data_IF_440609094349
#
_entry.id   IF_440609094349
#
_cell.length_a   1.000
_cell.length_b   1.000
_cell.length_c   1.000
_cell.angle_alpha   90.00
_cell.angle_beta   90.00
_cell.angle_gamma   90.00
#
_symmetry.space_group_name_H-M   'P 1'
#
loop_
_entity.id
_entity.type
_entity.pdbx_description
1 polymer ?
#
# COMPACT_ATOMS: atom_id res chain seq x y z
N UNK A 1 -7.21 6.17 -3.00
CA UNK A 1 -8.01 5.54 -1.69
C UNK A 1 -8.07 4.15 -1.85
N UNK A 2 -9.28 3.80 -3.20
CA UNK A 2 -8.90 2.42 -3.62
C UNK A 2 -8.52 1.78 -3.80
N UNK A 3 -7.28 1.58 -3.86
CA UNK A 3 -6.31 0.69 -4.52
C UNK A 3 -5.47 0.13 -2.94
N UNK A 4 -5.33 1.34 -1.89
CA UNK A 4 -4.64 1.22 -0.80
C UNK A 4 -5.37 0.62 0.69
N UNK A 5 -6.89 1.04 0.95
CA UNK A 5 -7.56 0.77 1.65
C UNK A 5 -8.60 -0.69 1.92
N UNK A 6 -8.65 -1.54 0.85
CA UNK A 6 -9.49 -2.69 1.04
C UNK A 6 -7.74 -3.84 1.77
N UNK A 7 -6.66 -2.92 1.37
CA UNK A 7 -5.17 -4.13 1.65
C UNK A 7 -5.39 -3.83 3.29
N UNK A 8 -5.67 -4.51 4.12
CA UNK A 8 -5.69 -4.71 5.36
C UNK A 8 -4.04 -4.16 6.29
N UNK A 9 -3.51 -2.71 5.37
CA UNK A 9 -2.37 -2.56 5.94
C UNK A 9 -2.62 -1.79 7.76
N UNK A 10 -1.37 -1.60 8.32
CA UNK A 10 -1.21 -1.14 9.00
C UNK A 10 -1.19 0.30 9.06
N UNK A 11 -0.80 0.85 7.49
CA UNK A 11 -1.00 2.07 7.56
C UNK A 11 -2.59 3.08 6.77
N UNK A 12 -3.78 1.73 6.80
CA UNK A 12 -4.90 2.67 6.99
C UNK A 12 -5.41 2.76 8.65
N UNK A 13 -4.62 1.91 9.35
CA UNK A 13 -5.21 2.09 10.50
C UNK A 13 -4.02 3.39 11.10
N UNK A 14 -3.42 3.60 10.37
CA UNK A 14 -2.27 4.82 10.59
C UNK A 14 -2.82 6.19 10.36
N UNK A 15 -3.46 5.64 9.20
CA UNK A 15 -4.51 7.14 8.29
C UNK A 15 -5.68 7.51 9.45
N UNK A 16 -6.31 6.43 10.00
CA UNK A 16 -7.83 6.95 10.65
C UNK A 16 -7.20 7.26 11.94
N UNK A 17 -6.28 6.43 12.31
CA UNK A 17 -5.97 7.29 13.65
C UNK A 17 -5.63 8.29 13.97
N UNK A 18 -4.38 8.84 12.61
CA UNK A 18 -3.88 10.00 12.26
C UNK A 18 -5.26 11.27 12.53
N UNK A 19 -6.11 11.02 11.07
CA UNK A 19 -7.12 12.28 11.39
C UNK A 19 -8.19 11.93 12.35
N UNK A 20 -8.28 10.65 13.48
CA UNK A 20 -9.07 11.52 14.95
C UNK A 20 -8.07 11.95 15.54
N UNK A 21 -7.24 11.83 15.83
CA UNK A 21 -6.24 12.25 16.74
C UNK A 21 -6.00 14.18 15.88
N UNK A 22 -5.68 14.76 14.51
CA UNK A 22 -5.36 15.99 14.42
C UNK A 22 -7.49 16.39 14.26
N UNK A 23 -8.11 15.92 14.03
CA UNK A 23 -9.39 16.70 14.72
C UNK A 23 -9.57 16.68 16.20
N UNK A 24 -8.94 15.82 17.36
CA UNK A 24 -9.40 16.46 18.50
C UNK A 24 -7.97 17.33 19.05
N UNK A 25 -6.86 17.86 17.83
CA UNK A 25 -5.65 18.77 18.03
C UNK A 25 -6.05 19.83 18.22
N UNK A 26 -5.64 20.55 19.53
CA UNK A 26 -5.89 22.28 19.35
C UNK A 26 -5.67 23.14 18.35
N UNK A 27 -4.26 22.96 17.98
CA UNK A 27 -3.88 24.33 17.48
C UNK A 27 -3.88 23.99 15.91
N UNK A 28 -5.14 23.51 15.61
CA UNK A 28 -5.16 22.87 13.64
C UNK A 28 -6.36 23.13 13.73
N UNK A 29 -7.31 23.87 14.74
CA UNK A 29 -8.75 23.97 14.52
C UNK A 29 -9.07 25.61 14.44
N UNK A 30 -9.49 25.88 13.56
CA UNK A 30 -9.80 27.12 13.67
C UNK A 30 -10.83 27.80 14.24
N UNK A 31 -10.37 29.06 15.19
CA UNK A 31 -11.44 29.37 16.72
C UNK A 31 -13.03 29.35 16.63
N UNK A 32 -13.47 29.12 15.42
CA UNK A 32 -14.99 29.09 15.27
C UNK A 32 -15.80 28.00 16.34
N UNK A 33 -16.65 28.29 16.53
CA UNK A 33 -18.06 27.70 17.00
C UNK A 33 -17.43 27.12 18.78
N UNK A 34 -18.35 27.47 19.97
CA UNK A 34 -18.25 27.08 20.79
C UNK A 34 -18.44 25.63 21.32
N UNK A 35 -18.10 25.15 22.62
CA UNK A 35 -18.53 24.17 22.90
C UNK A 35 -18.27 22.50 22.28
N UNK A 36 -17.08 21.82 22.49
CA UNK A 36 -16.69 21.04 22.47
C UNK A 36 -15.38 20.95 23.22
N UNK A 37 -15.03 20.30 24.29
CA UNK A 37 -14.03 20.42 25.04
C UNK A 37 -13.27 19.01 24.45
N UNK A 38 -12.51 19.84 23.66
CA UNK A 38 -10.87 19.19 22.97
C UNK A 38 -10.39 18.75 24.00
N UNK A 39 -10.18 17.43 23.93
CA UNK A 39 -8.98 17.01 25.17
C UNK A 39 -8.00 16.26 24.46
N UNK A 40 -6.53 17.77 24.51
CA UNK A 40 -5.28 18.04 24.03
C UNK A 40 -5.03 16.27 24.98
N UNK A 41 -5.42 15.17 25.38
CA UNK A 41 -5.00 14.08 26.06
C UNK A 41 -5.47 13.34 25.32
N UNK A 42 -6.70 13.47 24.52
CA UNK A 42 -6.88 12.21 23.76
C UNK A 42 -6.50 12.57 22.46
N UNK A 43 -5.97 13.50 21.94
CA UNK A 43 -5.02 13.51 21.01
C UNK A 43 -3.75 13.34 20.68
N UNK A 44 -3.29 13.38 22.22
CA UNK A 44 -2.10 12.59 22.37
C UNK A 44 -1.95 11.22 22.33
N UNK A 45 -2.70 10.97 23.36
CA UNK A 45 -3.20 9.43 22.93
C UNK A 45 -3.17 9.20 21.81
N UNK A 46 -3.97 9.41 21.04
CA UNK A 46 -4.08 8.79 19.76
C UNK A 46 -2.90 8.71 18.66
N UNK A 47 -1.87 10.12 18.63
CA UNK A 47 -0.87 10.29 18.77
C UNK A 47 0.19 9.32 18.91
N UNK A 48 0.25 8.49 20.17
CA UNK A 48 1.21 8.22 20.54
C UNK A 48 1.06 6.37 19.87
N UNK A 49 -0.82 6.21 19.75
CA UNK A 49 -0.90 4.98 18.81
C UNK A 49 -0.83 4.55 18.05
N UNK A 50 -0.50 5.97 16.99
CA UNK A 50 -0.47 5.32 15.64
C UNK A 50 0.86 5.31 15.67
N UNK A 51 2.18 6.18 16.38
CA UNK A 51 3.47 6.02 16.18
C UNK A 51 3.83 4.46 16.97
N UNK A 52 3.13 3.89 17.58
CA UNK A 52 3.10 2.65 18.31
C UNK A 52 2.53 1.43 16.97
N UNK A 53 1.73 2.22 16.46
CA UNK A 53 1.07 1.02 15.12
C UNK A 53 2.07 1.38 14.04
N UNK A 54 2.76 1.92 13.74
CA UNK A 54 3.29 2.44 12.62
C UNK A 54 5.00 3.70 13.36
N UNK A 55 6.09 3.30 13.63
CA UNK A 55 7.67 4.29 14.14
C UNK A 55 7.73 5.16 13.09
N UNK A 56 7.47 5.12 11.77
CA UNK A 56 6.90 6.65 10.63
C UNK A 56 6.11 7.58 11.24
N UNK A 57 4.82 7.32 11.62
CA UNK A 57 3.67 8.25 12.19
C UNK A 57 4.75 9.18 12.98
N UNK A 58 5.61 9.28 13.74
CA UNK A 58 6.54 10.06 14.36
C UNK A 58 7.04 11.11 13.54
N UNK A 59 6.68 11.49 12.32
CA UNK A 59 7.09 12.39 11.13
C UNK A 59 5.65 13.17 11.33
N UNK A 60 5.18 13.24 11.08
CA UNK A 60 3.50 14.08 11.63
C UNK A 60 3.48 14.57 12.64
N UNK A 61 3.64 13.84 13.90
CA UNK A 61 3.48 14.64 15.38
C UNK A 61 4.50 15.34 15.58
N UNK A 62 5.86 15.30 14.75
CA UNK A 62 6.73 15.94 15.07
C UNK A 62 6.95 17.52 14.88
N UNK A 63 5.75 17.89 13.52
CA UNK A 63 4.93 18.75 13.38
C UNK A 63 4.51 19.56 13.97
N UNK A 64 3.67 18.43 14.26
CA UNK A 64 2.01 18.93 15.13
C UNK A 64 3.42 19.27 16.59
N UNK A 65 4.19 18.56 16.68
CA UNK A 65 4.29 18.61 18.39
C UNK A 65 5.03 20.06 18.55
N UNK A 66 5.50 20.18 17.41
CA UNK A 66 6.72 21.30 17.11
C UNK A 66 5.80 22.58 17.15
N UNK A 67 4.95 22.27 16.70
CA UNK A 67 3.99 23.46 16.47
C UNK A 67 3.14 23.78 17.16
N UNK A 68 2.68 22.47 18.22
CA UNK A 68 1.97 22.94 19.76
C UNK A 68 2.60 23.66 20.83
N UNK A 69 4.34 22.97 20.54
CA UNK A 69 5.12 24.13 21.53
C UNK A 69 5.44 25.45 21.13
N UNK A 70 5.26 25.73 19.77
CA UNK A 70 5.25 27.03 20.03
C UNK A 70 3.88 28.05 20.15
N UNK A 71 3.22 27.50 20.03
CA UNK A 71 1.80 28.01 20.09
C UNK A 71 0.86 27.96 21.79
N UNK A 72 1.30 26.98 22.46
CA UNK A 72 1.32 26.39 24.06
C UNK A 72 2.00 27.52 24.90
N UNK A 73 1.14 27.91 25.30
CA UNK A 73 2.21 29.13 26.93
C UNK A 73 2.88 28.42 27.94
N UNK A 74 2.20 26.95 28.28
CA UNK A 74 2.89 26.22 29.38
C UNK A 74 3.41 25.06 28.26
N UNK A 75 4.67 25.46 28.05
CA UNK A 75 5.07 24.45 27.14
C UNK A 75 5.87 22.98 28.12
N UNK A 76 6.55 23.52 29.42
CA UNK A 76 6.94 22.51 30.51
C UNK A 76 5.82 21.50 31.15
N UNK A 77 4.81 22.01 31.16
CA UNK A 77 3.43 21.30 31.47
C UNK A 77 3.01 20.54 29.99
N UNK A 78 3.39 20.99 28.75
CA UNK A 78 2.96 20.21 27.79
C UNK A 78 4.27 18.75 27.74
N UNK A 79 5.62 18.94 27.44
CA UNK A 79 5.91 18.23 27.29
C UNK A 79 6.21 17.31 28.71
N UNK A 80 6.01 17.46 30.14
CA UNK A 80 6.86 16.67 30.88
C UNK A 80 5.65 15.83 31.49
N UNK A 81 4.68 16.34 31.19
CA UNK A 81 2.90 16.40 32.35
C UNK A 81 2.06 15.59 31.29
N UNK A 82 2.23 15.72 29.96
CA UNK A 82 1.45 15.03 29.17
C UNK A 82 2.00 14.24 27.83
N UNK A 83 2.71 14.78 27.32
CA UNK A 83 3.58 14.32 26.22
C UNK A 83 4.38 12.79 26.93
N UNK A 84 5.75 13.12 27.61
CA UNK A 84 6.01 12.36 28.15
C UNK A 84 5.38 10.94 28.68
N UNK A 85 4.26 11.35 29.65
CA UNK A 85 3.94 10.19 30.55
C UNK A 85 2.89 9.31 29.48
N UNK A 86 2.17 9.86 28.52
CA UNK A 86 1.22 9.44 27.74
C UNK A 86 2.64 8.33 26.33
N UNK A 87 3.29 8.90 26.44
CA UNK A 87 4.39 8.13 25.25
C UNK A 87 4.83 7.50 26.32
N UNK A 88 5.69 7.31 27.09
CA UNK A 88 6.30 6.42 27.89
C UNK A 88 5.20 5.22 28.29
N UNK A 89 3.69 5.21 28.39
CA UNK A 89 2.89 4.62 28.90
C UNK A 89 2.46 3.62 27.49
N UNK A 90 2.53 4.47 26.51
CA UNK A 90 2.17 3.42 25.01
C UNK A 90 3.24 2.73 24.68
N UNK A 91 4.28 3.12 25.02
CA UNK A 91 5.60 2.32 24.90
C UNK A 91 6.07 1.14 25.89
N UNK A 92 5.44 1.42 27.04
CA UNK A 92 5.54 0.36 27.96
C UNK A 92 4.34 -0.87 27.56
N UNK A 93 3.14 -0.66 26.86
CA UNK A 93 2.26 -1.03 26.50
C UNK A 93 2.84 -2.14 25.50
N UNK A 94 3.49 -1.75 24.55
CA UNK A 94 3.98 -2.10 23.43
C UNK A 94 4.91 -2.53 23.42
N UNK A 95 5.57 -2.37 24.39
CA UNK A 95 7.19 -3.45 25.35
C UNK A 95 6.47 -4.51 25.69
N UNK A 96 5.36 -4.51 26.72
CA UNK A 96 5.04 -5.85 27.31
C UNK A 96 4.48 -6.54 26.21
N UNK A 97 3.42 -5.90 25.23
CA UNK A 97 2.75 -6.92 24.60
C UNK A 97 4.03 -7.46 22.93
N UNK A 98 4.66 -6.92 22.76
CA UNK A 98 6.00 -7.25 21.79
C UNK A 98 6.79 -8.60 22.79
N UNK A 99 7.08 -8.60 24.00
CA UNK A 99 7.69 -9.19 25.43
C UNK A 99 7.07 -10.49 24.91
N UNK A 100 5.36 -10.92 24.87
CA UNK A 100 3.96 -11.49 25.18
C UNK A 100 4.22 -12.24 23.58
N UNK A 101 4.19 -11.57 22.44
CA UNK A 101 4.41 -12.37 21.42
C UNK A 101 5.64 -12.79 21.15
N UNK A 102 7.01 -12.14 20.84
CA UNK A 102 8.15 -12.67 20.80
C UNK A 102 8.79 -13.77 21.77
N UNK A 103 8.29 -13.67 23.00
CA UNK A 103 8.65 -14.44 24.19
C UNK A 103 10.26 -13.64 24.38
N UNK A 104 11.10 -12.55 23.89
CA UNK A 104 12.21 -12.30 23.95
C UNK A 104 11.84 -10.59 24.48
N UNK A 105 12.62 -10.21 25.80
CA UNK A 105 12.79 -8.43 25.45
C UNK A 105 13.50 -8.03 24.42
N UNK A 106 12.41 -7.32 23.62
CA UNK A 106 12.72 -6.63 22.38
C UNK A 106 11.69 -5.45 21.89
N UNK A 107 12.77 -4.31 21.88
CA UNK A 107 12.22 -2.52 21.39
C UNK A 107 11.95 -2.77 19.89
N UNK A 108 11.08 -3.40 19.33
CA UNK A 108 10.76 -2.98 18.32
C UNK A 108 11.22 -1.73 17.51
N UNK A 109 10.74 -0.55 17.89
CA UNK A 109 10.40 0.97 17.35
C UNK A 109 12.22 1.23 16.81
N UNK A 110 12.84 0.73 18.00
CA UNK A 110 14.40 1.03 17.71
C UNK A 110 15.21 -0.03 16.99
N UNK A 111 14.77 -1.46 17.04
CA UNK A 111 15.50 -2.27 15.92
C UNK A 111 14.87 -1.91 14.71
N UNK A 112 13.41 -1.26 14.52
CA UNK A 112 13.00 -0.65 13.27
C UNK A 112 13.80 0.52 12.81
N UNK A 113 14.11 1.55 13.78
CA UNK A 113 14.98 2.31 13.39
C UNK A 113 16.63 2.13 12.76
N UNK A 114 17.32 0.76 13.27
CA UNK A 114 18.15 0.05 13.34
C UNK A 114 18.26 -0.04 11.52
N UNK A 115 17.51 -0.91 11.42
CA UNK A 115 17.13 -1.52 10.02
C UNK A 115 16.39 -0.29 8.84
N UNK A 116 15.55 0.46 9.02
CA UNK A 116 14.98 1.01 7.85
C UNK A 116 16.04 2.50 7.58
N UNK A 117 16.62 2.82 9.05
CA UNK A 117 17.37 4.16 8.65
C UNK A 117 18.74 3.98 8.36
N UNK A 118 19.64 3.48 9.65
CA UNK A 118 21.10 3.03 9.85
C UNK A 118 21.59 2.27 9.46
N UNK A 119 20.93 0.76 8.42
CA UNK A 119 21.05 -0.06 7.46
C UNK A 119 20.95 0.13 6.63
N UNK A 120 19.87 1.34 5.88
CA UNK A 120 19.46 1.33 4.37
C UNK A 120 18.48 0.36 4.20
N UNK A 121 17.85 -0.91 4.97
CA UNK A 121 17.19 -2.15 3.85
C UNK A 121 16.21 -2.05 3.59
N UNK A 122 15.31 -0.82 3.38
CA UNK A 122 14.46 -0.62 2.60
C UNK A 122 14.77 -0.07 1.54
N UNK A 123 16.41 -0.03 0.92
CA UNK A 123 16.69 0.68 -0.15
C UNK A 123 16.90 -0.90 -1.53
N UNK A 124 16.89 -2.14 -0.44
CA UNK A 124 17.15 -3.63 -1.37
C UNK A 124 15.50 -3.52 -1.99
N UNK A 125 13.77 -3.09 -1.45
CA UNK A 125 13.13 -3.23 -2.30
C UNK A 125 13.11 -2.09 -3.40
N UNK A 126 13.94 -1.32 -4.03
CA UNK A 126 14.38 -0.30 -5.21
C UNK A 126 13.95 1.21 -4.21
N UNK A 127 14.39 2.44 -5.22
CA UNK A 127 14.76 3.66 -4.76
C UNK A 127 14.02 4.24 -5.69
N UNK A 128 13.91 5.48 -5.69
CA UNK A 128 13.14 6.63 -6.41
C UNK A 128 13.90 7.83 -5.86
N UNK A 129 13.64 8.39 -7.35
CA UNK A 129 14.53 9.94 -7.20
C UNK A 129 13.95 11.04 -5.86
N UNK A 130 14.58 11.60 -5.34
CA UNK A 130 13.92 12.49 -4.31
C UNK A 130 12.48 13.28 -4.96
N UNK A 131 12.45 13.77 -6.14
CA UNK A 131 11.27 14.81 -6.36
C UNK A 131 10.47 13.77 -6.56
N UNK A 132 10.42 12.38 -6.38
CA UNK A 132 9.15 11.25 -6.73
C UNK A 132 7.79 11.67 -6.12
N UNK A 133 7.69 12.11 -4.62
CA UNK A 133 6.79 12.30 -4.28
C UNK A 133 5.98 13.29 -4.83
N UNK A 134 6.40 14.51 -5.21
CA UNK A 134 6.30 15.53 -6.44
C UNK A 134 5.64 15.31 -7.30
N UNK A 135 6.70 14.76 -8.18
CA UNK A 135 6.41 14.69 -9.61
C UNK A 135 5.29 13.42 -9.69
N UNK A 136 5.25 12.69 -9.18
CA UNK A 136 5.31 11.23 -9.40
C UNK A 136 3.43 10.81 -8.52
N UNK A 137 4.26 10.45 -6.81
CA UNK A 137 3.82 9.89 -6.01
C UNK A 137 2.79 10.10 -5.69
N UNK A 138 2.77 11.44 -4.83
CA UNK A 138 1.65 11.94 -4.20
C UNK A 138 0.71 12.75 -5.25
N UNK A 139 0.98 13.38 -6.68
CA UNK A 139 0.44 13.71 -7.40
C UNK A 139 -0.20 12.78 -8.29
N UNK A 140 0.07 11.51 -8.23
CA UNK A 140 -1.08 10.24 -8.88
C UNK A 140 -1.92 10.20 -7.82
N UNK A 141 -1.48 10.13 -6.64
CA UNK A 141 -2.54 9.71 -5.37
C UNK A 141 -3.60 10.36 -5.91
N UNK A 142 -3.52 12.09 -5.98
CA UNK A 142 -4.60 13.21 -5.86
C UNK A 142 -5.10 13.03 -7.22
N UNK A 143 -4.71 12.77 -8.45
CA UNK A 143 -4.94 12.64 -9.44
C UNK A 143 -5.66 13.45 -10.22
N UNK A 144 -7.27 13.74 -10.64
CA UNK A 144 -7.76 14.59 -11.01
C UNK A 144 -8.26 15.41 -9.74
N UNK A 145 -7.65 15.41 -8.59
CA UNK A 145 -8.17 16.20 -7.65
C UNK A 145 -6.94 17.38 -7.34
N UNK A 146 -5.99 17.04 -8.07
CA UNK A 146 -4.53 17.86 -8.00
C UNK A 146 -5.01 19.00 -7.60
N UNK A 147 -5.72 19.59 -8.64
CA UNK A 147 -5.72 20.83 -9.33
C UNK A 147 -6.78 21.52 -8.30
N UNK A 148 -7.60 20.80 -7.56
CA UNK A 148 -9.13 21.54 -6.73
C UNK A 148 -7.87 21.62 -4.97
N UNK A 149 -7.34 20.63 -5.04
CA UNK A 149 -5.77 20.52 -3.93
C UNK A 149 -5.07 21.52 -3.79
N UNK A 150 -4.79 22.39 -5.16
CA UNK A 150 -3.38 22.88 -5.25
C UNK A 150 -4.73 24.58 -4.67
N UNK A 151 -5.73 25.23 -5.94
CA UNK A 151 -6.50 26.31 -5.65
C UNK A 151 -7.20 26.17 -3.92
N UNK A 152 -7.69 24.72 -3.63
CA UNK A 152 -8.18 25.33 -1.80
C UNK A 152 -6.93 25.31 -1.09
N UNK A 153 -5.78 24.79 -1.11
CA UNK A 153 -4.36 25.62 -0.59
C UNK A 153 -4.57 26.73 -0.40
N UNK A 154 -4.63 27.37 -1.73
CA UNK A 154 -4.08 28.79 -2.01
C UNK A 154 -5.71 29.79 -1.46
N UNK A 155 -6.86 28.96 -1.59
CA UNK A 155 -7.57 30.00 -1.13
C UNK A 155 -8.15 29.56 0.10
N UNK A 156 -7.71 28.76 0.80
CA UNK A 156 -8.05 28.24 2.80
C UNK A 156 -7.40 29.20 3.53
N UNK A 157 -5.91 29.74 3.02
CA UNK A 157 -4.53 30.20 3.91
C UNK A 157 -4.53 29.63 5.16
N UNK A 158 -4.73 28.27 5.29
CA UNK A 158 -4.58 26.90 6.22
C UNK A 158 -2.94 26.67 6.02
N UNK A 159 -2.19 27.15 6.44
CA UNK A 159 -0.83 27.13 6.21
C UNK A 159 -0.65 25.88 7.65
N UNK A 160 -1.28 25.92 8.55
CA UNK A 160 -0.96 24.60 9.57
C UNK A 160 -0.86 23.04 8.51
N UNK A 161 -2.07 23.07 7.97
CA UNK A 161 -2.30 21.98 7.49
C UNK A 161 -1.69 21.75 6.11
N UNK A 162 -1.76 22.77 5.50
CA UNK A 162 -0.56 22.70 3.97
C UNK A 162 0.53 22.38 4.82
N UNK A 163 1.05 23.09 5.60
CA UNK A 163 2.44 23.01 5.75
C UNK A 163 3.00 21.44 6.46
N UNK A 164 1.96 20.86 6.86
CA UNK A 164 2.18 19.36 7.24
C UNK A 164 2.28 18.85 6.19
N UNK A 165 1.01 18.83 5.33
CA UNK A 165 1.58 17.74 4.03
C UNK A 165 3.11 17.96 3.62
N UNK A 166 3.39 19.22 3.25
CA UNK A 166 4.78 19.89 3.01
C UNK A 166 5.90 19.12 3.07
N UNK A 167 5.86 19.61 4.84
CA UNK A 167 6.75 18.64 5.85
C UNK A 167 6.80 17.07 5.35
N UNK A 168 5.79 16.22 5.33
CA UNK A 168 5.63 14.97 5.48
C UNK A 168 5.95 14.58 3.75
N UNK A 169 5.76 15.44 2.91
CA UNK A 169 6.57 14.68 1.66
C UNK A 169 7.99 15.58 1.36
N UNK A 170 8.43 16.34 2.04
CA UNK A 170 9.55 16.75 2.05
C UNK A 170 10.80 15.66 2.73
N UNK A 171 10.17 15.52 3.96
CA UNK A 171 11.18 14.09 4.66
C UNK A 171 11.15 13.11 4.69
N UNK A 172 10.14 12.53 3.76
CA UNK A 172 9.89 11.03 3.28
C UNK A 172 10.60 11.14 1.79
N UNK A 173 10.95 12.47 1.45
CA UNK A 173 11.39 12.87 -0.17
C UNK A 173 12.77 12.14 -0.26
N UNK A 174 13.30 12.43 1.10
CA UNK A 174 14.72 12.42 1.84
C UNK A 174 15.21 10.90 1.52
N UNK A 175 14.04 10.35 2.08
CA UNK A 175 14.63 8.37 1.53
C UNK A 175 14.50 7.62 0.30
N UNK A 176 15.83 6.74 0.29
CA UNK A 176 15.74 6.31 -1.19
C UNK A 176 14.75 5.69 -1.08
N UNK A 177 13.92 4.51 -0.48
CA UNK A 177 12.98 3.68 -0.88
C UNK A 177 11.98 4.34 -0.48
N UNK A 178 10.87 4.72 -1.54
CA UNK A 178 9.63 5.65 -1.37
C UNK A 178 8.43 4.73 -1.99
N UNK A 179 7.13 4.77 -0.88
CA UNK A 179 5.61 4.10 -1.39
C UNK A 179 4.57 5.13 -1.57
N UNK A 180 3.67 4.84 -1.80
CA UNK A 180 2.31 5.34 -1.77
C UNK A 180 1.78 5.47 -0.34
N UNK A 181 1.40 3.99 0.61
CA UNK A 181 1.38 3.99 1.28
C UNK A 181 2.14 5.04 2.85
N UNK A 182 3.36 5.43 2.43
CA UNK A 182 3.57 6.20 3.91
C UNK A 182 3.72 7.61 3.64
N UNK A 183 2.70 7.88 2.33
CA UNK A 183 2.16 9.39 2.19
C UNK A 183 0.61 8.79 2.61
N UNK A 184 -0.03 8.31 2.73
CA UNK A 184 -1.48 7.60 2.82
C UNK A 184 -2.28 8.66 3.92
N UNK A 185 -1.46 8.97 5.34
CA UNK A 185 -2.08 9.66 6.03
C UNK A 185 -2.55 11.01 5.82
N UNK A 186 -1.67 11.94 4.87
CA UNK A 186 -1.93 13.34 4.41
C UNK A 186 -2.62 13.36 3.39
N UNK A 187 -3.51 12.17 2.87
CA UNK A 187 -3.83 11.92 1.28
C UNK A 187 -5.20 12.69 1.87
N UNK A 188 -6.16 12.38 2.71
CA UNK A 188 -7.52 12.87 3.63
C UNK A 188 -7.45 14.26 3.65
N UNK A 189 -6.82 14.90 4.16
CA UNK A 189 -6.22 16.44 4.07
C UNK A 189 -5.84 17.61 2.99
N UNK A 190 -5.18 16.74 1.95
CA UNK A 190 -4.91 17.05 0.80
C UNK A 190 -6.18 17.33 -0.08
N UNK A 191 -7.16 15.85 -0.02
CA UNK A 191 -8.88 15.99 -0.39
C UNK A 191 -9.67 17.06 0.19
N UNK A 192 -8.97 17.44 1.41
CA UNK A 192 -10.09 18.32 2.24
C UNK A 192 -10.18 19.62 1.56
N UNK A 193 -8.68 20.11 1.03
CA UNK A 193 -8.75 21.17 0.30
C UNK A 193 -9.39 21.18 -1.21
N UNK A 194 -9.13 20.14 -1.73
CA UNK A 194 -10.48 20.33 -2.46
C UNK A 194 -11.65 20.27 -2.65
N UNK A 195 -11.91 19.60 -1.75
CA UNK A 195 -13.52 19.58 -1.02
C UNK A 195 -13.59 21.31 -0.97
N UNK A 196 -12.84 22.25 -0.02
CA UNK A 196 -12.63 23.54 0.36
C UNK A 196 -13.11 24.12 -0.87
N UNK A 197 -12.25 24.10 -2.53
CA UNK A 197 -12.13 24.64 -3.66
C UNK A 197 -13.04 24.58 -3.79
N UNK A 198 -14.02 23.01 -4.02
CA UNK A 198 -15.66 22.98 -4.97
C UNK A 198 -16.03 23.87 -3.82
N UNK A 199 -16.60 23.80 -2.93
CA UNK A 199 -17.53 24.85 -1.85
C UNK A 199 -17.57 26.21 -2.31
N UNK A 200 -15.93 26.60 -2.99
CA UNK A 200 -15.81 28.33 -3.03
C UNK A 200 -16.57 28.41 -4.18
N UNK A 201 -16.63 27.37 -5.37
CA UNK A 201 -16.84 27.57 -6.52
C UNK A 201 -18.44 27.53 -6.43
N UNK A 202 -19.42 26.73 -5.43
CA UNK A 202 -20.30 26.88 -4.78
C UNK A 202 -20.97 28.03 -4.14
N UNK A 203 -19.98 28.76 -3.35
CA UNK A 203 -20.43 29.64 -2.27
C UNK A 203 -20.40 31.58 -2.88
N UNK A 204 -19.36 31.08 -3.85
CA UNK A 204 -19.80 32.48 -4.94
C UNK A 204 -21.30 32.64 -5.38
N UNK A 205 -21.94 31.54 -5.70
CA UNK A 205 -23.83 31.91 -5.81
C UNK A 205 -24.07 32.15 -4.67
N UNK A 206 -23.96 31.94 -3.58
CA UNK A 206 -24.70 32.33 -2.40
C UNK A 206 -24.32 33.71 -1.67
N UNK A 207 -23.21 34.38 -1.62
CA UNK A 207 -22.90 35.57 -1.28
C UNK A 207 -23.77 36.70 -2.53
N UNK A 208 -23.13 36.36 -3.80
CA UNK A 208 -23.31 37.31 -4.87
C UNK A 208 -25.00 37.35 -5.04
N UNK A 209 -25.88 36.70 -4.09
CA UNK A 209 -27.38 36.54 -4.15
C UNK A 209 -27.94 37.90 -3.75
N UNK A 210 -26.70 38.84 -2.97
CA UNK A 210 -26.97 40.45 -2.62
C UNK A 210 -27.33 41.62 -3.37
N UNK A 211 -26.08 41.57 -4.46
CA UNK A 211 -25.73 42.37 -5.68
C UNK A 211 -25.50 42.16 -7.37
N UNK A 212 -26.67 41.98 -8.15
CA UNK A 212 -26.85 41.54 -9.44
C UNK A 212 -26.27 40.88 -10.47
N UNK A 213 -27.05 40.13 -11.24
CA UNK A 213 -27.27 39.38 -12.50
C UNK A 213 -27.30 38.21 -12.50
N UNK A 214 -28.70 37.67 -13.04
CA UNK A 214 -29.31 36.09 -13.49
C UNK A 214 -27.66 35.72 -14.35
N UNK A 215 -27.27 36.19 -15.29
CA UNK A 215 -26.13 35.54 -16.36
C UNK A 215 -24.89 34.71 -15.41
N UNK A 216 -24.68 35.52 -14.29
CA UNK A 216 -23.15 34.94 -13.92
C UNK A 216 -23.59 34.08 -12.94
N UNK A 217 -24.62 33.96 -12.28
CA UNK A 217 -25.26 32.69 -11.39
C UNK A 217 -25.61 31.18 -12.32
N UNK A 218 -25.69 31.67 -13.78
CA UNK A 218 -25.93 30.09 -14.15
C UNK A 218 -24.59 29.80 -14.60
N UNK A 219 -23.68 30.02 -14.80
CA UNK A 219 -21.91 30.08 -15.15
C UNK A 219 -21.65 29.46 -14.35
N UNK A 220 -21.53 29.73 -12.73
CA UNK A 220 -20.85 29.36 -11.52
C UNK A 220 -21.18 27.96 -11.15
N UNK A 221 -22.45 27.77 -11.30
CA UNK A 221 -23.29 26.41 -10.84
C UNK A 221 -23.20 25.41 -12.26
N UNK A 222 -23.25 25.90 -13.22
CA UNK A 222 -22.82 25.00 -14.54
C UNK A 222 -20.72 24.41 -14.28
N UNK A 223 -20.16 25.50 -13.67
CA UNK A 223 -18.53 25.18 -13.44
C UNK A 223 -18.72 23.98 -12.74
N UNK A 224 -19.27 24.27 -11.32
CA UNK A 224 -19.30 23.64 -10.40
C UNK A 224 -20.22 21.80 -10.43
N UNK A 225 -20.94 21.83 -11.14
CA UNK A 225 -21.06 20.67 -11.82
C UNK A 225 -20.62 20.12 -12.64
N UNK A 226 -19.88 20.77 -13.87
CA UNK A 226 -19.00 20.51 -14.44
C UNK A 226 -17.65 19.87 -14.18
N UNK A 227 -17.35 20.57 -12.86
CA UNK A 227 -16.37 19.62 -12.36
C UNK A 227 -16.45 18.52 -11.22
N UNK A 228 -17.73 18.70 -11.22
CA UNK A 228 -18.08 17.29 -10.15
C UNK A 228 -18.34 16.36 -11.22
N UNK A 229 -18.81 16.54 -12.22
CA UNK A 229 -19.09 15.65 -13.20
C UNK A 229 -17.22 14.97 -13.69
N UNK A 230 -16.60 16.27 -14.18
CA UNK A 230 -15.34 15.44 -14.70
C UNK A 230 -14.53 14.31 -13.50
N UNK A 231 -14.79 15.30 -12.58
CA UNK A 231 -14.15 14.26 -11.43
C UNK A 231 -14.50 12.97 -11.61
N UNK A 232 -16.14 12.50 -11.74
CA UNK A 232 -17.01 11.38 -11.73
C UNK A 232 -16.18 10.75 -12.75
N UNK A 233 -16.14 11.21 -13.71
CA UNK A 233 -16.00 10.82 -15.03
C UNK A 233 -14.41 10.23 -15.33
N UNK A 234 -13.42 10.84 -14.53
CA UNK A 234 -12.23 10.87 -14.30
C UNK A 234 -12.15 9.74 -13.30
N UNK A 235 -12.78 9.74 -12.17
CA UNK A 235 -12.09 8.74 -11.23
C UNK A 235 -12.96 7.08 -10.83
N UNK A 236 -14.25 7.08 -11.49
CA UNK A 236 -14.84 6.12 -11.31
C UNK A 236 -14.17 4.92 -11.93
N UNK A 237 -14.34 5.45 -13.47
CA UNK A 237 -13.89 4.41 -14.41
C UNK A 237 -12.56 3.89 -14.12
N UNK A 238 -11.47 5.00 -13.70
CA UNK A 238 -10.17 4.84 -13.13
C UNK A 238 -10.20 3.94 -11.96
N UNK A 239 -11.33 3.53 -10.95
CA UNK A 239 -11.79 3.11 -9.81
C UNK A 239 -11.97 1.85 -9.94
N UNK A 240 -12.90 1.61 -10.98
CA UNK A 240 -13.57 0.63 -11.20
C UNK A 240 -12.42 -0.59 -12.16
N UNK A 241 -11.57 -0.21 -13.20
CA UNK A 241 -10.35 -0.51 -13.54
C UNK A 241 -9.02 -0.94 -12.81
N UNK A 242 -9.11 -0.29 -11.64
CA UNK A 242 -8.02 -0.35 -10.90
C UNK A 242 -8.43 -1.74 -9.98
N UNK A 243 -9.34 -1.59 -9.74
CA UNK A 243 -9.71 -2.70 -8.39
C UNK A 243 -10.54 -4.19 -9.34
N UNK A 244 -11.19 -4.40 -10.38
CA UNK A 244 -11.37 -5.18 -10.91
C UNK A 244 -10.93 -6.31 -12.14
N UNK A 245 -9.96 -5.06 -12.50
CA UNK A 245 -9.28 -5.33 -14.30
C UNK A 245 -7.97 -5.41 -13.81
N UNK A 246 -6.99 -4.61 -13.51
CA UNK A 246 -5.71 -4.34 -13.11
C UNK A 246 -5.34 -5.38 -12.27
N UNK A 247 -4.45 -5.91 -12.50
CA UNK A 247 -3.59 -7.38 -11.57
C UNK A 247 -4.38 -8.26 -11.32
N UNK A 248 -5.60 -8.51 -11.69
CA UNK A 248 -6.45 -9.97 -11.38
C UNK A 248 -5.76 -11.05 -11.68
N UNK A 249 -5.43 -11.60 -12.38
CA UNK A 249 -4.74 -12.86 -13.18
C UNK A 249 -4.23 -13.57 -12.57
N UNK A 250 -3.79 -12.92 -11.23
CA UNK A 250 -3.19 -14.11 -9.82
C UNK A 250 -4.03 -13.83 -9.17
N UNK A 251 -5.25 -13.56 -9.02
CA UNK A 251 -6.65 -13.65 -7.94
C UNK A 251 -7.65 -15.04 -8.53
N UNK A 252 -7.70 -14.72 -10.05
CA UNK A 252 -8.68 -15.70 -10.97
C UNK A 252 -8.03 -17.32 -11.05
N UNK A 253 -6.49 -17.03 -11.31
CA UNK A 253 -5.65 -18.31 -11.55
C UNK A 253 -5.60 -18.90 -10.12
N UNK A 254 -6.14 -18.46 -8.72
CA UNK A 254 -6.00 -18.71 -7.37
C UNK A 254 -7.33 -19.72 -7.16
N UNK A 255 -7.98 -18.91 -7.64
CA UNK A 255 -9.46 -19.40 -7.67
C UNK A 255 -9.74 -20.72 -8.58
N UNK A 256 -9.06 -20.80 -9.35
CA UNK A 256 -9.69 -21.80 -10.24
C UNK A 256 -8.71 -23.10 -9.64
N UNK A 257 -7.64 -23.05 -9.38
CA UNK A 257 -6.92 -23.69 -8.28
C UNK A 257 -7.42 -24.07 -7.03
N UNK A 258 -7.89 -23.51 -6.55
CA UNK A 258 -9.01 -23.59 -5.58
C UNK A 258 -9.91 -24.93 -6.03
N UNK A 259 -10.58 -24.32 -7.10
CA UNK A 259 -11.68 -25.44 -7.08
C UNK A 259 -11.30 -26.59 -7.87
N UNK A 260 -10.43 -26.55 -8.21
CA UNK A 260 -9.23 -27.92 -9.16
C UNK A 260 -9.24 -28.89 -7.86
N UNK A 261 -8.06 -28.31 -6.85
CA UNK A 261 -7.72 -28.51 -5.48
C UNK A 261 -9.21 -29.41 -4.86
N UNK A 262 -10.45 -28.90 -4.60
CA UNK A 262 -11.49 -29.44 -4.48
C UNK A 262 -11.48 -31.12 -5.24
N UNK A 263 -11.71 -30.92 -6.37
CA UNK A 263 -11.72 -32.20 -7.01
C UNK A 263 -10.61 -33.21 -6.95
N UNK A 264 -9.72 -32.81 -6.22
CA UNK A 264 -8.49 -33.52 -5.85
C UNK A 264 -7.49 -33.73 -6.72
N UNK A 265 -7.50 -32.84 -8.14
CA UNK A 265 -6.33 -32.71 -9.35
C UNK A 265 -5.19 -32.07 -9.29
N UNK A 266 -5.20 -30.84 -7.91
CA UNK A 266 -4.23 -30.07 -7.87
C UNK A 266 -3.23 -31.14 -5.99
N UNK A 267 -2.35 -31.61 -6.43
CA UNK A 267 -1.27 -31.92 -5.77
C UNK A 267 -0.45 -31.39 -5.05
N UNK A 268 0.28 -30.80 -5.61
CA UNK A 268 1.62 -29.43 -5.35
C UNK A 268 1.78 -28.08 -6.37
N UNK A 269 1.84 -26.90 -5.97
CA UNK A 269 2.04 -26.07 -6.44
C UNK A 269 3.19 -25.51 -6.81
N UNK A 270 4.01 -25.47 -7.58
CA UNK A 270 5.20 -24.48 -8.20
C UNK A 270 5.16 -22.61 -8.88
N UNK A 271 5.50 -21.51 -7.96
CA UNK A 271 5.22 -20.45 -8.54
C UNK A 271 6.39 -19.89 -8.88
N UNK A 272 6.88 -20.19 -10.02
CA UNK A 272 7.60 -19.28 -11.26
C UNK A 272 7.67 -17.82 -11.49
N UNK A 273 7.15 -16.85 -10.34
CA UNK A 273 6.97 -15.75 -11.00
C UNK A 273 7.76 -14.98 -9.24
N UNK A 274 7.59 -13.67 -9.55
CA UNK A 274 7.82 -12.89 -8.72
C UNK A 274 7.08 -13.32 -6.98
N UNK A 275 8.24 -13.42 -5.99
CA UNK A 275 7.37 -13.57 -4.40
C UNK A 275 5.95 -12.80 -4.23
N UNK A 276 5.53 -13.47 -3.46
CA UNK A 276 4.20 -12.60 -3.09
C UNK A 276 3.32 -12.35 -4.21
N UNK A 277 3.50 -12.61 -5.52
CA UNK A 277 2.08 -12.35 -6.50
C UNK A 277 1.41 -12.86 -6.29
N UNK A 278 0.84 -14.19 -5.53
CA UNK A 278 -0.43 -14.57 -5.33
C UNK A 278 -0.79 -14.41 -4.12
N UNK A 279 -2.45 -14.78 -3.76
CA UNK A 279 -3.15 -14.85 -2.42
C UNK A 279 -2.58 -16.46 -1.83
N UNK A 280 -2.08 -16.85 -2.64
CA UNK A 280 -1.61 -18.36 -1.51
C UNK A 280 -2.28 -18.53 -1.38
N UNK A 281 -2.14 -19.14 -0.16
CA UNK A 281 -3.13 -20.00 0.87
C UNK A 281 -4.69 -19.20 1.17
N UNK A 282 -4.10 -17.76 1.11
CA UNK A 282 -5.59 -17.07 1.60
C UNK A 282 -6.65 -16.96 0.80
N UNK A 283 -6.92 -17.68 -0.72
CA UNK A 283 -7.73 -17.94 -1.73
C UNK A 283 -7.48 -19.41 -1.80
N UNK A 284 -6.54 -20.56 -1.77
CA UNK A 284 -6.53 -21.94 -1.94
C UNK A 284 -7.67 -22.30 -0.65
N UNK A 285 -7.34 -21.79 0.85
CA UNK A 285 -8.07 -22.62 1.52
C UNK A 285 -7.98 -24.18 1.58
N UNK A 286 -6.48 -24.96 1.17
CA UNK A 286 -6.73 -25.94 1.49
C UNK A 286 -4.77 -26.66 1.51
N UNK A 287 -4.77 -26.98 2.29
CA UNK A 287 -3.28 -27.65 2.82
C UNK A 287 -2.56 -28.90 1.99
N UNK A 288 -2.38 -27.78 1.10
CA UNK A 288 -1.32 -28.31 -0.33
C UNK A 288 0.05 -27.86 -0.18
N UNK A 289 0.88 -28.65 -0.61
CA UNK A 289 2.32 -28.15 -0.63
C UNK A 289 2.39 -27.55 -1.73
N UNK A 290 2.92 -25.99 -1.67
CA UNK A 290 3.02 -25.13 -2.33
C UNK A 290 4.33 -24.38 -1.96
N UNK A 291 4.80 -23.82 -3.11
CA UNK A 291 6.42 -23.01 -3.25
C UNK A 291 6.50 -21.98 -4.09
N UNK A 292 6.41 -20.99 -3.42
CA UNK A 292 6.94 -19.52 -4.46
C UNK A 292 8.71 -19.30 -4.08
N UNK A 293 9.24 -18.54 -5.08
CA UNK A 293 10.84 -17.91 -5.12
C UNK A 293 10.52 -17.23 -3.74
N UNK A 294 11.79 -17.51 -2.72
CA UNK A 294 12.27 -16.77 -1.96
C UNK A 294 12.78 -15.55 -2.05
N UNK A 295 12.33 -14.36 -1.41
CA UNK A 295 13.08 -12.75 -1.80
C UNK A 295 13.24 -12.34 -0.71
N UNK A 296 13.55 -13.34 0.87
CA UNK A 296 14.10 -12.36 2.00
C UNK A 296 15.68 -12.15 1.79
N UNK A 297 15.72 -10.77 2.14
CA UNK A 297 16.76 -10.27 1.85
C UNK A 297 18.05 -10.49 2.43
N UNK A 298 18.97 -10.61 1.88
CA UNK A 298 20.49 -11.29 2.18
C UNK A 298 21.11 -10.40 2.99
N UNK A 299 21.96 -10.86 3.88
CA UNK A 299 22.91 -9.85 4.95
C UNK A 299 24.07 -9.27 4.07
N UNK A 300 24.38 -9.45 2.71
CA UNK A 300 25.60 -9.61 1.74
C UNK A 300 25.32 -8.56 0.94
N UNK A 301 25.86 -7.29 0.33
CA UNK A 301 25.57 -6.45 -0.35
C UNK A 301 25.25 -7.15 -1.81
N UNK A 302 24.57 -7.64 -2.73
CA UNK A 302 24.77 -7.53 -4.17
C UNK A 302 24.53 -9.46 -4.14
N UNK A 303 24.32 -10.23 -3.35
CA UNK A 303 23.48 -11.26 -3.76
C UNK A 303 22.52 -11.50 -3.55
N UNK A 304 21.91 -11.62 -4.99
CA UNK A 304 21.05 -11.98 -5.41
C UNK A 304 19.75 -12.83 -5.16
N UNK A 305 18.82 -12.63 -4.22
CA UNK A 305 17.31 -13.90 -3.75
C UNK A 305 17.34 -14.68 -4.93
N UNK A 306 16.83 -15.72 -4.40
CA UNK A 306 15.82 -17.09 -5.63
C UNK A 306 15.05 -16.33 -6.11
N UNK A 307 14.58 -15.01 -6.12
CA UNK A 307 13.12 -14.81 -7.02
C UNK A 307 13.74 -13.80 -7.91
N UNK A 308 15.11 -13.17 -7.76
CA UNK A 308 16.17 -12.37 -8.71
C UNK A 308 16.94 -12.94 -9.26
N UNK A 309 17.27 -14.24 -8.93
CA UNK A 309 18.34 -15.39 -9.53
C UNK A 309 17.30 -16.11 -10.76
N UNK A 310 15.92 -16.54 -10.46
CA UNK A 310 15.04 -16.45 -11.39
C UNK A 310 15.22 -15.74 -12.71
N UNK A 311 14.64 -14.20 -12.64
CA UNK A 311 14.56 -13.88 -13.41
C UNK A 311 15.68 -13.19 -14.49
N UNK A 312 16.78 -13.58 -13.06
CA UNK A 312 18.14 -13.07 -14.43
C UNK A 312 18.84 -14.35 -15.46
N UNK A 313 18.12 -15.80 -14.80
CA UNK A 313 18.00 -17.08 -15.75
C UNK A 313 17.29 -17.71 -15.46
N UNK A 314 15.92 -17.74 -15.46
CA UNK A 314 14.65 -19.14 -15.68
C UNK A 314 14.98 -19.93 -16.22
N UNK A 315 15.45 -20.45 -16.89
CA UNK A 315 16.30 -21.52 -17.86
C UNK A 315 17.04 -22.16 -16.81
N UNK A 316 18.12 -21.88 -16.31
CA UNK A 316 19.00 -22.24 -15.63
C UNK A 316 19.01 -23.06 -14.41
N UNK A 317 17.63 -21.58 -13.70
CA UNK A 317 17.32 -22.00 -12.26
C UNK A 317 16.54 -22.93 -12.09
N UNK A 318 15.46 -23.02 -13.53
CA UNK A 318 14.48 -24.11 -13.41
C UNK A 318 15.06 -25.54 -13.41
N UNK A 319 16.04 -25.67 -14.06
CA UNK A 319 17.18 -27.31 -14.67
C UNK A 319 17.55 -27.15 -13.33
N UNK A 320 18.35 -26.42 -12.73
CA UNK A 320 18.99 -26.59 -11.14
C UNK A 320 17.88 -27.36 -10.19
N UNK A 321 16.94 -26.51 -10.25
CA UNK A 321 15.54 -26.72 -9.22
C UNK A 321 14.73 -28.22 -9.47
N UNK A 322 14.56 -28.83 -10.45
CA UNK A 322 13.63 -30.06 -10.97
C UNK A 322 15.16 -31.14 -11.39
N UNK A 323 16.34 -30.59 -10.73
CA UNK A 323 17.28 -32.00 -10.84
C UNK A 323 17.61 -32.21 -9.09
N UNK A 324 17.23 -31.62 -8.40
CA UNK A 324 16.96 -31.60 -6.56
C UNK A 324 15.59 -31.91 -5.90
N UNK A 325 14.30 -31.40 -6.71
CA UNK A 325 13.35 -31.77 -6.16
C UNK A 325 12.34 -32.44 -6.96
N UNK A 326 11.20 -32.91 -6.23
CA UNK A 326 10.10 -33.49 -6.91
C UNK A 326 9.34 -32.88 -7.88
N UNK A 327 9.13 -33.44 -8.61
CA UNK A 327 8.12 -32.43 -9.90
C UNK A 327 6.92 -31.72 -9.10
N UNK A 328 6.26 -30.88 -9.61
CA UNK A 328 5.13 -30.28 -9.08
C UNK A 328 3.83 -30.38 -9.69
N UNK A 329 2.55 -31.00 -9.05
CA UNK A 329 1.28 -31.23 -10.18
C UNK A 329 1.21 -30.14 -11.15
N UNK A 330 1.18 -28.51 -10.45
CA UNK A 330 0.94 -27.32 -11.10
C UNK A 330 2.27 -26.68 -11.13
N UNK A 331 2.40 -25.40 -12.29
CA UNK A 331 2.98 -24.16 -12.07
C UNK A 331 2.46 -23.13 -12.63
N UNK A 332 2.47 -22.41 -12.15
CA UNK A 332 2.48 -20.98 -12.10
C UNK A 332 3.22 -20.32 -12.70
N UNK A 333 2.81 -19.29 -13.29
CA UNK A 333 4.01 -18.29 -14.27
C UNK A 333 3.55 -17.18 -15.20
N UNK A 334 3.91 -16.18 -15.34
CA UNK A 334 3.29 -14.98 -16.04
C UNK A 334 3.87 -15.30 -17.47
N UNK A 335 3.22 -14.37 -18.30
CA UNK A 335 3.52 -14.74 -19.71
C UNK A 335 5.03 -14.52 -20.46
N UNK A 336 5.82 -13.26 -19.27
CA UNK A 336 6.99 -12.96 -19.72
C UNK A 336 8.36 -14.32 -20.05
N UNK A 337 8.00 -14.90 -18.30
CA UNK A 337 9.06 -16.15 -18.16
C UNK A 337 8.44 -17.05 -19.01
N UNK A 338 7.18 -17.18 -19.13
CA UNK A 338 6.63 -18.33 -20.05
C UNK A 338 7.75 -18.23 -21.44
N UNK A 339 7.58 -17.30 -22.11
CA UNK A 339 8.82 -17.34 -23.57
C UNK A 339 9.75 -18.07 -23.50
N UNK A 340 10.22 -18.13 -22.45
CA UNK A 340 11.57 -18.89 -22.07
C UNK A 340 11.52 -20.24 -21.71
N UNK A 341 10.14 -20.45 -20.98
CA UNK A 341 10.57 -21.72 -20.17
C UNK A 341 9.34 -22.75 -21.16
N UNK A 342 8.80 -22.51 -22.21
CA UNK A 342 7.76 -22.94 -22.38
C UNK A 342 8.63 -24.35 -23.01
N UNK A 343 9.67 -24.49 -23.60
CA UNK A 343 9.92 -25.48 -24.54
C UNK A 343 10.32 -26.46 -23.38
N UNK A 344 11.29 -25.95 -22.17
CA UNK A 344 11.72 -27.03 -21.24
C UNK A 344 10.67 -27.22 -20.41
N UNK A 345 9.51 -26.67 -20.07
CA UNK A 345 8.18 -27.26 -19.59
C UNK A 345 7.63 -28.66 -20.57
N UNK A 346 7.86 -27.98 -21.72
CA UNK A 346 7.10 -29.41 -22.61
C UNK A 346 7.84 -30.16 -22.79
N UNK A 347 9.45 -30.16 -22.39
CA UNK A 347 10.52 -31.46 -22.55
C UNK A 347 10.01 -32.69 -20.81
N UNK A 348 9.70 -31.56 -19.63
CA UNK A 348 9.31 -32.07 -19.17
C UNK A 348 7.97 -32.74 -18.36
N UNK A 349 6.97 -32.86 -19.36
CA UNK A 349 5.39 -33.63 -19.85
C UNK A 349 4.63 -32.27 -19.06
N UNK A 350 5.16 -30.94 -18.85
CA UNK A 350 4.36 -29.87 -18.57
C UNK A 350 3.43 -29.44 -20.03
N UNK A 351 1.94 -29.78 -19.73
CA UNK A 351 0.96 -28.73 -21.10
C UNK A 351 0.29 -27.22 -19.45
N UNK A 352 0.11 -26.54 -21.21
CA UNK A 352 -0.57 -25.00 -20.94
C UNK A 352 -2.15 -25.53 -20.43
N UNK A 353 -2.54 -25.61 -19.50
CA UNK A 353 -4.07 -25.89 -19.06
C UNK A 353 -4.77 -24.40 -19.33
N UNK A 354 -4.63 -23.64 -18.81
CA UNK A 354 -5.36 -22.34 -18.71
C UNK A 354 -4.24 -20.58 -18.80
N UNK A 355 -5.22 -20.41 -18.88
CA UNK A 355 -4.45 -18.48 -19.02
C UNK A 355 -5.41 -17.76 -18.49
N UNK A 356 -5.01 -16.54 -17.69
CA UNK A 356 -5.67 -15.65 -17.10
C UNK A 356 -5.29 -14.35 -17.41
N UNK A 357 -5.65 -13.44 -17.94
CA UNK A 357 -5.57 -11.95 -17.76
C UNK A 357 -5.14 -10.98 -16.87
N UNK A 358 -4.11 -10.39 -16.99
CA UNK A 358 -3.56 -10.09 -15.92
C UNK A 358 -3.51 -8.47 -15.90
N UNK A 359 -2.83 -7.89 -16.62
CA UNK A 359 -3.16 -6.18 -16.33
C UNK A 359 -2.63 -6.07 -18.49
N UNK A 360 -2.99 -4.65 -18.27
CA UNK A 360 -2.59 -4.38 -20.14
C UNK A 360 -1.23 -3.47 -19.74
N UNK A 361 -1.03 -2.58 -18.72
CA UNK A 361 0.47 -1.86 -18.75
C UNK A 361 1.50 -3.00 -17.53
N UNK A 362 2.44 -2.35 -18.21
CA UNK A 362 4.13 -2.81 -17.63
C UNK A 362 4.13 -1.46 -15.90
N UNK A 363 4.23 -2.37 -14.86
CA UNK A 363 4.13 -1.47 -13.91
C UNK A 363 5.89 -1.48 -13.15
N UNK A 364 6.34 -2.71 -12.61
CA UNK A 364 7.96 -2.62 -12.76
C UNK A 364 8.90 -3.49 -13.23
N UNK A 365 8.21 -4.48 -13.75
CA UNK A 365 9.13 -5.36 -14.58
C UNK A 365 8.44 -5.69 -15.98
N UNK A 366 8.96 -6.67 -16.30
CA UNK A 366 8.40 -6.79 -18.00
C UNK A 366 7.13 -7.00 -17.61
N UNK A 367 6.29 -6.91 -18.87
CA UNK A 367 4.16 -6.94 -19.06
C UNK A 367 4.41 -7.89 -18.59
N UNK A 368 3.25 -8.34 -17.24
CA UNK A 368 2.80 -9.50 -17.01
C UNK A 368 1.66 -9.63 -17.75
N UNK A 369 1.38 -9.68 -19.19
CA UNK A 369 0.38 -9.54 -19.61
C UNK A 369 -0.86 -10.48 -18.84
N UNK A 370 -0.59 -11.62 -18.84
CA UNK A 370 -0.85 -12.87 -18.32
C UNK A 370 -0.03 -13.83 -17.41
N UNK A 371 -1.49 -14.19 -16.84
CA UNK A 371 -0.84 -15.47 -16.05
C UNK A 371 -1.29 -16.99 -16.56
N UNK A 372 -0.07 -17.69 -16.27
CA UNK A 372 -0.01 -18.97 -17.28
C UNK A 372 -0.13 -20.65 -16.53
N UNK A 373 -1.15 -21.13 -16.29
CA UNK A 373 -1.53 -22.71 -15.43
C UNK A 373 -0.71 -23.81 -16.49
N UNK A 374 0.12 -24.68 -15.99
CA UNK A 374 0.65 -25.59 -16.74
C UNK A 374 0.20 -26.99 -15.30
N UNK A 375 -0.06 -28.13 -15.84
CA UNK A 375 -0.13 -29.14 -15.18
C UNK A 375 0.52 -30.23 -16.15
N UNK A 376 1.57 -31.11 -15.05
CA UNK A 376 2.29 -32.04 -15.28
C UNK A 376 0.77 -33.21 -16.09
N UNK A 377 1.35 -33.61 -17.21
CA UNK A 377 1.01 -34.37 -17.89
C UNK A 377 1.49 -36.17 -17.55
N UNK A 378 0.42 -36.83 -16.79
CA UNK A 378 1.01 -38.13 -16.49
C UNK A 378 0.60 -38.75 -17.28
N UNK A 379 1.29 -39.87 -18.30
CA UNK A 379 0.79 -40.95 -19.47
C UNK A 379 0.24 -41.59 -18.11
N UNK A 380 -1.18 -41.99 -18.58
CA UNK A 380 -1.93 -42.82 -17.46
C UNK A 380 -1.39 -44.58 -17.40
N UNK A 381 0.16 -44.94 -18.18
CA UNK A 381 0.39 -45.79 -18.14
C UNK A 381 1.48 -46.48 -16.52
N UNK A 382 1.65 -45.57 -15.63
CA UNK A 382 1.83 -45.81 -14.81
C UNK A 382 0.50 -46.94 -13.27
N UNK A 383 -0.38 -47.03 -14.14
CA UNK A 383 -1.67 -47.55 -12.81
C UNK A 383 -1.79 -48.78 -13.18
N UNK A 384 -0.87 -49.80 -14.22
CA UNK A 384 -1.12 -51.19 -14.28
C UNK A 384 0.11 -51.88 -13.47
N UNK A 385 1.38 -51.19 -12.43
CA UNK A 385 1.89 -51.88 -12.01
C UNK A 385 1.31 -51.83 -10.33
N UNK A 386 0.37 -51.46 -9.97
CA UNK A 386 -0.02 -52.06 -8.40
C UNK A 386 -1.23 -52.54 -7.87
N UNK A 387 -1.48 -53.77 -9.52
CA UNK A 387 -2.73 -54.75 -9.75
C UNK A 387 -1.63 -56.07 -9.31
N UNK A 388 -1.01 -56.55 -9.40
CA UNK A 388 0.01 -57.23 -9.70
C UNK A 388 0.50 -57.98 -7.99
N UNK A 389 0.24 -57.29 -6.87
CA UNK A 389 0.35 -58.22 -6.37
C UNK A 389 -0.50 -57.69 -4.68
N UNK A 390 -1.73 -58.74 -5.15
CA UNK A 390 -2.11 -59.30 -4.43
C UNK A 390 -3.02 -60.68 -4.29
#
# INVERSE_FOLDING_TARGET
MFFCFPRTLSNSLETVVTLLSLFYWPSLRVKSCEQQSASRKWALILAALACAIRPTSAIIWLYVGILEFFLTQDKWRFIFLETIPIGALVLLLTFLLDRLFYGLWVLVPLNFLKFNFLSSGGDYYGTHAWHWYFSQGFSAMLFTFLPFSLAGIFQSKQWKLSGLIAWVLVLYSVLGHKEFRFVLPVLPLALLFSGYSLAALGDNLSQRNRKRSSKTHKKSCLKLKLSVLFLLVTNIPMALYMSMIHQRGTEDAMDFLSREAIIGKVQSVLFLMPCHATPYYSMLHRNLPMRFLDCTPSEGEGVLDESDRFLADPVGFTTQYFKNSSLPSHILLFESEEKQLKEFLRSHSYIGMKRFFHAHFKVDRDLQASVVVYTLHMDEKISISSQATL
#
